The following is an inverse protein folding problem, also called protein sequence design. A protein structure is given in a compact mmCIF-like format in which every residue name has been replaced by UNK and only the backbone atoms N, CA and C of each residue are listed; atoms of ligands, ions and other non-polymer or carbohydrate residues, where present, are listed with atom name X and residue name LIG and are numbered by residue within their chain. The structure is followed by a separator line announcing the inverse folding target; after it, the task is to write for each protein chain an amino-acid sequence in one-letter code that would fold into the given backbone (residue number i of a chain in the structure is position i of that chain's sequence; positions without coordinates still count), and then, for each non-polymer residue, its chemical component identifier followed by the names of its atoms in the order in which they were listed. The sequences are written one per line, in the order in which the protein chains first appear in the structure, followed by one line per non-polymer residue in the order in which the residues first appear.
data_IF_375781784455
#
_entry.id   IF_375781784455
#
_cell.length_a   1.000
_cell.length_b   1.000
_cell.length_c   1.000
_cell.angle_alpha   90.00
_cell.angle_beta   90.00
_cell.angle_gamma   90.00
#
_symmetry.space_group_name_H-M   'P 1'
#
loop_
_entity.id
_entity.type
_entity.pdbx_description
1 polymer ?
#
# COMPACT_ATOMS: atom_id res chain seq x y z
N UNK A 1 -18.56 23.46 12.80
CA UNK A 1 -19.38 22.34 12.12
C UNK A 1 -19.65 22.95 10.63
N UNK A 2 -18.66 22.88 9.80
CA UNK A 2 -18.86 23.64 8.40
C UNK A 2 -19.78 22.55 7.40
N UNK A 3 -20.86 22.71 7.15
CA UNK A 3 -21.82 21.81 6.24
C UNK A 3 -20.76 21.69 5.27
N UNK A 4 -20.94 20.40 4.78
CA UNK A 4 -20.15 19.92 3.18
C UNK A 4 -20.36 20.42 2.34
N UNK A 5 -19.88 21.64 1.54
CA UNK A 5 -20.77 21.91 0.25
C UNK A 5 -21.17 21.74 -0.62
N UNK A 6 -20.71 20.29 -0.87
CA UNK A 6 -21.19 19.54 -2.42
C UNK A 6 -22.71 19.13 -2.17
N UNK A 7 -23.74 20.08 -1.71
CA UNK A 7 -25.13 19.49 -1.27
C UNK A 7 -25.82 20.54 -2.25
N UNK A 8 -25.05 21.89 -2.58
CA UNK A 8 -25.62 23.02 -3.23
C UNK A 8 -26.10 23.30 -4.37
N UNK A 9 -25.23 22.46 -5.52
CA UNK A 9 -25.75 22.17 -6.88
C UNK A 9 -26.37 21.45 -7.03
N UNK A 10 -26.70 20.27 -6.63
CA UNK A 10 -27.71 19.25 -7.15
C UNK A 10 -29.04 19.62 -7.46
N UNK A 11 -29.80 19.45 -8.89
CA UNK A 11 -30.66 19.59 -9.62
C UNK A 11 -32.09 19.36 -8.44
N UNK A 12 -33.03 20.36 -8.70
CA UNK A 12 -34.02 19.84 -7.63
C UNK A 12 -34.98 18.82 -7.44
N UNK A 13 -35.23 17.99 -9.07
CA UNK A 13 -35.85 16.86 -9.00
C UNK A 13 -34.93 15.90 -8.04
N UNK A 14 -33.49 15.69 -8.29
CA UNK A 14 -32.80 15.07 -7.35
C UNK A 14 -32.80 14.86 -6.22
N UNK A 15 -32.70 16.36 -5.89
CA UNK A 15 -32.83 16.28 -4.22
C UNK A 15 -34.09 15.42 -3.59
N UNK A 16 -35.33 15.73 -3.97
CA UNK A 16 -36.66 15.06 -4.00
C UNK A 16 -36.52 13.32 -3.98
N UNK A 17 -35.49 13.14 -4.60
CA UNK A 17 -35.54 11.22 -4.65
C UNK A 17 -34.46 10.69 -3.30
N UNK A 18 -33.61 11.68 -3.31
CA UNK A 18 -32.07 10.98 -2.30
C UNK A 18 -32.80 11.35 -1.02
N UNK A 19 -33.86 12.07 -0.26
CA UNK A 19 -34.17 12.40 0.88
C UNK A 19 -35.21 11.24 1.25
N UNK A 20 -35.73 10.19 1.01
CA UNK A 20 -36.79 8.84 0.92
C UNK A 20 -35.31 7.99 1.28
N UNK A 21 -34.07 7.53 0.26
CA UNK A 21 -32.94 6.76 0.24
C UNK A 21 -32.26 7.08 1.75
N UNK A 22 -32.09 8.07 1.89
CA UNK A 22 -30.95 8.50 3.27
C UNK A 22 -31.67 8.10 4.46
N UNK A 23 -33.25 8.15 4.59
CA UNK A 23 -33.73 7.57 5.69
C UNK A 23 -34.19 6.34 5.41
N UNK A 24 -33.97 5.48 4.46
CA UNK A 24 -33.96 3.99 4.77
C UNK A 24 -32.52 3.40 5.16
N UNK A 25 -31.46 4.35 4.51
CA UNK A 25 -29.89 3.88 4.55
C UNK A 25 -29.97 3.92 6.35
N UNK A 26 -30.49 4.82 7.00
CA UNK A 26 -30.39 5.19 8.30
C UNK A 26 -30.72 4.22 9.38
N UNK A 27 -32.17 4.26 8.84
CA UNK A 27 -32.67 2.85 9.55
C UNK A 27 -32.79 1.74 9.26
N UNK A 28 -31.80 1.03 8.27
CA UNK A 28 -31.06 -0.05 7.70
C UNK A 28 -30.11 -0.44 9.17
N UNK A 29 -29.39 0.42 8.99
CA UNK A 29 -27.95 0.86 10.16
C UNK A 29 -28.56 0.48 11.46
N UNK A 30 -29.88 1.08 11.78
CA UNK A 30 -30.30 0.94 13.37
C UNK A 30 -31.09 -0.17 13.29
N UNK A 31 -31.68 -1.15 12.42
CA UNK A 31 -32.19 -2.69 12.60
C UNK A 31 -30.96 -3.16 12.64
N UNK A 32 -29.93 -3.17 12.01
CA UNK A 32 -28.55 -4.50 12.13
C UNK A 32 -28.36 -4.28 13.78
N UNK A 33 -28.39 -3.13 14.40
CA UNK A 33 -27.17 -2.56 15.61
C UNK A 33 -28.26 -3.32 16.44
N UNK A 34 -29.63 -3.04 16.49
CA UNK A 34 -30.68 -4.00 17.33
C UNK A 34 -30.62 -5.13 17.20
N UNK A 35 -30.11 -5.94 16.16
CA UNK A 35 -30.13 -7.53 16.24
C UNK A 35 -29.26 -8.05 17.02
N UNK A 36 -29.21 -8.83 17.90
CA UNK A 36 -28.44 -9.63 19.31
C UNK A 36 -27.20 -10.56 17.95
N UNK A 37 -26.29 -9.64 18.10
CA UNK A 37 -25.22 -10.79 17.66
C UNK A 37 -25.20 -12.21 18.15
N UNK A 38 -25.24 -13.13 17.62
CA UNK A 38 -25.23 -14.59 18.33
C UNK A 38 -23.82 -14.60 18.71
N UNK A 39 -23.47 -14.52 20.36
CA UNK A 39 -22.58 -15.07 21.02
C UNK A 39 -21.64 -15.75 20.36
N UNK A 40 -20.63 -15.22 19.67
CA UNK A 40 -19.36 -16.27 19.24
C UNK A 40 -18.88 -16.77 20.57
N UNK A 41 -19.86 -17.71 21.26
CA UNK A 41 -19.07 -18.16 22.19
C UNK A 41 -18.25 -19.73 21.40
N UNK A 42 -17.35 -19.28 20.68
CA UNK A 42 -16.06 -20.26 20.47
C UNK A 42 -15.34 -20.43 21.45
N UNK A 43 -15.81 -21.55 22.42
CA UNK A 43 -15.15 -22.16 23.09
C UNK A 43 -13.70 -22.25 22.63
N UNK A 44 -12.71 -21.50 23.00
CA UNK A 44 -11.06 -21.86 22.52
C UNK A 44 -11.09 -23.39 23.80
N UNK A 45 -10.72 -24.24 23.01
CA UNK A 45 -10.47 -25.60 23.83
C UNK A 45 -9.39 -25.31 25.03
N UNK A 46 -9.34 -24.96 26.44
CA UNK A 46 -8.34 -24.76 27.06
C UNK A 46 -6.93 -25.79 26.91
N UNK A 47 -6.05 -24.65 26.35
CA UNK A 47 -4.64 -25.40 25.97
C UNK A 47 -4.31 -25.92 27.01
N UNK A 48 -3.95 -27.67 26.94
CA UNK A 48 -3.20 -27.86 28.56
C UNK A 48 -2.02 -27.16 28.09
N UNK A 49 -1.50 -26.40 29.40
CA UNK A 49 -0.91 -25.99 29.90
C UNK A 49 0.29 -27.11 30.15
N UNK A 50 1.00 -27.58 29.27
CA UNK A 50 2.17 -28.36 29.26
C UNK A 50 2.91 -27.47 30.60
N UNK A 51 3.03 -28.15 31.82
CA UNK A 51 4.13 -27.68 32.93
C UNK A 51 5.60 -27.54 31.93
N UNK A 52 6.00 -26.20 31.63
CA UNK A 52 7.35 -26.21 31.38
C UNK A 52 8.04 -26.16 32.14
N UNK A 53 8.88 -27.03 32.08
CA UNK A 53 10.27 -27.53 32.82
C UNK A 53 11.02 -26.36 32.83
N UNK A 54 11.44 -26.13 33.79
CA UNK A 54 12.27 -24.45 33.74
C UNK A 54 13.88 -25.82 33.75
N UNK A 55 14.09 -25.73 32.21
CA UNK A 55 15.35 -26.34 31.70
C UNK A 55 16.18 -25.10 32.57
N UNK A 56 16.61 -25.60 33.79
CA UNK A 56 17.68 -24.48 34.12
C UNK A 56 19.19 -24.85 33.31
N UNK A 57 19.54 -23.69 33.03
CA UNK A 57 21.06 -24.11 32.48
C UNK A 57 22.04 -24.48 33.05
N UNK A 58 22.76 -25.41 33.01
CA UNK A 58 23.83 -26.24 33.67
C UNK A 58 25.03 -25.08 33.94
N UNK A 59 25.00 -24.41 35.09
CA UNK A 59 26.47 -24.11 35.34
C UNK A 59 27.64 -24.41 34.26
N UNK A 60 28.15 -23.30 33.62
CA UNK A 60 29.58 -23.40 33.17
C UNK A 60 30.37 -23.99 33.46
N UNK A 61 30.93 -26.18 33.15
CA UNK A 61 31.76 -26.21 33.13
C UNK A 61 33.20 -26.06 32.96
N UNK A 62 34.28 -26.03 33.95
CA UNK A 62 35.51 -25.25 33.95
C UNK A 62 35.99 -25.94 32.79
N UNK A 63 37.29 -25.42 31.91
CA UNK A 63 37.90 -26.19 30.67
C UNK A 63 38.70 -27.65 31.00
N UNK A 64 37.50 -28.77 30.61
CA UNK A 64 38.54 -29.80 30.76
C UNK A 64 39.10 -30.10 29.65
N UNK A 65 40.01 -30.91 29.80
CA UNK A 65 41.04 -31.70 28.63
C UNK A 65 40.28 -32.76 27.46
N UNK A 66 41.27 -32.91 26.36
CA UNK A 66 40.32 -33.12 25.83
C UNK A 66 40.19 -35.05 25.40
N UNK A 67 38.94 -34.91 25.33
CA UNK A 67 38.75 -36.62 25.73
C UNK A 67 38.95 -37.41 24.36
N UNK A 68 39.49 -38.51 23.83
CA UNK A 68 39.53 -38.63 22.49
C UNK A 68 38.12 -39.26 22.05
N UNK A 69 37.96 -38.93 20.87
CA UNK A 69 37.35 -39.05 20.39
C UNK A 69 36.51 -40.43 19.61
N UNK A 70 35.15 -40.72 19.96
CA UNK A 70 33.82 -41.21 19.93
C UNK A 70 33.68 -41.89 18.48
N UNK A 71 33.55 -43.05 17.72
CA UNK A 71 33.98 -43.54 16.70
C UNK A 71 32.50 -42.85 16.14
N UNK A 72 32.79 -42.40 14.82
CA UNK A 72 31.60 -42.08 13.93
C UNK A 72 29.82 -42.95 14.42
N UNK A 73 28.95 -42.03 14.30
CA UNK A 73 27.84 -42.96 14.63
C UNK A 73 27.30 -43.21 13.14
N UNK A 74 26.29 -44.47 12.90
CA UNK A 74 26.07 -44.79 11.22
C UNK A 74 25.33 -43.63 10.86
N UNK A 75 25.03 -43.16 9.73
CA UNK A 75 24.39 -42.82 9.55
C UNK A 75 22.71 -42.95 9.17
N UNK A 76 21.47 -42.09 9.28
CA UNK A 76 20.28 -42.84 9.32
C UNK A 76 19.91 -43.39 8.23
N UNK A 77 18.94 -44.27 7.88
CA UNK A 77 18.83 -44.91 6.74
C UNK A 77 17.90 -43.82 5.91
N UNK A 78 18.32 -43.56 4.87
CA UNK A 78 17.66 -42.93 3.66
C UNK A 78 16.43 -43.13 3.42
N UNK A 79 15.68 -42.13 3.35
CA UNK A 79 13.93 -42.31 3.25
C UNK A 79 13.44 -43.32 2.04
N UNK A 80 12.92 -43.89 1.71
CA UNK A 80 12.59 -44.54 0.30
C UNK A 80 11.79 -43.81 -0.06
N UNK A 81 11.73 -43.47 -1.71
CA UNK A 81 11.23 -42.47 -2.02
C UNK A 81 9.44 -43.28 -2.26
N UNK A 82 9.15 -42.55 -1.87
CA UNK A 82 7.32 -43.13 -2.80
C UNK A 82 6.86 -42.86 -4.17
N UNK A 83 6.53 -43.75 -4.65
CA UNK A 83 6.05 -43.58 -6.11
C UNK A 83 5.40 -42.25 -6.37
N UNK A 84 6.02 -41.31 -7.53
CA UNK A 84 5.29 -40.20 -7.86
C UNK A 84 4.11 -40.72 -8.28
N UNK A 85 3.02 -39.83 -7.65
CA UNK A 85 1.57 -40.29 -8.41
C UNK A 85 1.86 -39.48 -10.02
N UNK A 86 1.06 -40.19 -11.10
CA UNK A 86 0.83 -39.93 -11.83
C UNK A 86 -0.12 -38.76 -12.87
N UNK A 87 0.70 -37.85 -12.79
CA UNK A 87 -0.40 -36.59 -13.07
C UNK A 87 -1.83 -36.73 -13.89
N UNK A 88 -2.77 -36.42 -13.39
CA UNK A 88 -4.04 -36.76 -14.29
C UNK A 88 -4.11 -35.38 -14.83
N UNK A 89 -4.35 -35.94 -16.49
CA UNK A 89 -4.16 -35.08 -16.92
C UNK A 89 -5.92 -34.01 -16.61
N UNK A 90 -5.74 -32.71 -16.93
CA UNK A 90 -7.05 -31.56 -16.35
C UNK A 90 -7.91 -32.01 -17.42
N UNK A 91 -9.30 -31.85 -16.97
CA UNK A 91 -10.31 -32.15 -18.05
C UNK A 91 -10.56 -31.00 -18.97
N UNK A 92 -10.67 -31.45 -20.41
CA UNK A 92 -10.80 -30.31 -21.45
C UNK A 92 -12.00 -29.17 -20.63
N UNK A 93 -11.53 -27.58 -20.60
CA UNK A 93 -11.70 -26.88 -20.56
C UNK A 93 -12.92 -26.56 -22.12
N UNK A 94 -14.39 -25.51 -21.37
CA UNK A 94 -15.58 -25.53 -22.38
C UNK A 94 -14.88 -23.96 -23.10
N UNK A 95 -15.36 -24.29 -24.22
CA UNK A 95 -14.42 -22.93 -24.48
C UNK A 95 -15.57 -21.85 -24.54
N UNK A 96 -14.56 -20.72 -23.90
CA UNK A 96 -15.49 -19.67 -23.39
C UNK A 96 -16.19 -18.96 -24.92
N UNK A 97 -17.46 -18.02 -24.29
CA UNK A 97 -18.01 -17.31 -25.26
C UNK A 97 -17.17 -15.84 -25.47
N UNK A 98 -16.90 -16.49 -27.27
CA UNK A 98 -16.56 -15.13 -27.93
C UNK A 98 -17.20 -13.76 -27.39
N UNK A 99 -16.55 -12.56 -27.00
CA UNK A 99 -17.05 -11.47 -26.58
C UNK A 99 -17.35 -10.88 -28.27
N UNK A 100 -18.77 -10.61 -28.30
CA UNK A 100 -19.73 -9.81 -29.14
C UNK A 100 -19.10 -8.09 -28.98
N UNK A 101 -18.42 -7.60 -30.17
CA UNK A 101 -17.76 -6.33 -30.34
C UNK A 101 -19.15 -5.53 -30.35
N UNK A 102 -19.14 -4.79 -29.34
CA UNK A 102 -19.95 -3.33 -28.72
C UNK A 102 -19.71 -2.22 -29.59
N UNK A 103 -20.59 -1.82 -30.60
CA UNK A 103 -20.28 -0.42 -31.35
C UNK A 103 -19.19 0.92 -30.78
N UNK A 104 -18.60 1.04 -31.42
CA UNK A 104 -17.50 2.47 -30.70
C UNK A 104 -17.91 3.31 -30.90
N UNK A 105 -18.13 3.61 -30.23
CA UNK A 105 -18.29 5.86 -30.00
C UNK A 105 -18.15 6.36 -30.70
N UNK A 106 -18.51 6.89 -31.69
CA UNK A 106 -18.08 8.04 -32.75
C UNK A 106 -17.83 9.23 -31.79
N UNK A 107 -16.56 10.04 -32.38
CA UNK A 107 -15.97 11.30 -31.19
C UNK A 107 -17.11 12.27 -31.47
N UNK A 108 -17.22 12.78 -30.25
CA UNK A 108 -18.18 14.21 -30.67
C UNK A 108 -17.42 15.28 -30.46
N UNK A 109 -17.47 15.94 -31.84
CA UNK A 109 -16.92 17.23 -31.90
C UNK A 109 -16.57 18.19 -30.64
N UNK A 110 -15.34 18.30 -30.32
CA UNK A 110 -14.67 19.32 -30.09
C UNK A 110 -14.67 21.05 -30.16
N UNK A 111 -15.19 21.26 -29.27
CA UNK A 111 -15.82 22.82 -29.64
C UNK A 111 -14.72 23.52 -29.63
N UNK A 112 -14.38 24.65 -30.72
CA UNK A 112 -13.53 25.08 -31.24
C UNK A 112 -13.12 26.21 -29.89
N UNK A 113 -11.58 26.57 -29.83
CA UNK A 113 -11.50 27.67 -28.91
C UNK A 113 -12.09 29.01 -29.57
N UNK A 114 -12.28 30.09 -28.34
CA UNK A 114 -12.51 31.38 -28.66
C UNK A 114 -11.23 32.13 -29.21
N UNK A 115 -11.11 32.62 -29.97
CA UNK A 115 -10.35 33.92 -30.67
C UNK A 115 -9.85 34.97 -30.00
N UNK A 116 -8.70 35.25 -29.68
CA UNK A 116 -7.93 36.06 -29.02
C UNK A 116 -8.69 37.45 -29.84
N UNK A 117 -9.20 38.70 -29.45
CA UNK A 117 -9.27 40.11 -29.22
C UNK A 117 -7.82 40.34 -29.83
N UNK A 118 -7.14 41.16 -30.65
CA UNK A 118 -6.33 42.26 -30.43
C UNK A 118 -6.71 43.72 -29.73
N UNK A 119 -5.52 44.31 -29.20
CA UNK A 119 -5.54 45.61 -28.99
C UNK A 119 -5.30 46.19 -27.34
N UNK A 120 -5.31 47.23 -27.01
CA UNK A 120 -3.97 48.26 -27.70
C UNK A 120 -2.54 48.82 -27.30
N UNK A 121 -1.83 48.77 -28.30
CA UNK A 121 -0.48 49.34 -28.22
C UNK A 121 -0.13 50.75 -27.69
N UNK A 122 0.36 50.87 -26.07
CA UNK A 122 0.78 51.96 -25.99
C UNK A 122 2.05 52.47 -25.40
N UNK A 123 2.91 52.82 -26.89
CA UNK A 123 3.74 53.75 -27.10
C UNK A 123 4.40 54.32 -26.67
N UNK A 124 5.09 54.03 -25.06
CA UNK A 124 5.57 55.25 -24.64
C UNK A 124 6.96 54.99 -24.44
N UNK A 125 7.57 55.93 -25.46
CA UNK A 125 9.09 55.89 -25.74
C UNK A 125 9.85 56.51 -24.36
N UNK A 126 10.14 55.53 -23.62
CA UNK A 126 11.03 56.34 -22.72
C UNK A 126 13.18 55.73 -22.72
N UNK A 127 13.83 56.24 -23.06
CA UNK A 127 15.15 56.23 -23.47
C UNK A 127 16.06 55.75 -22.53
N UNK A 128 15.47 54.64 -22.38
CA UNK A 128 16.24 53.52 -20.96
C UNK A 128 17.90 53.55 -21.38
N UNK A 129 18.69 54.39 -20.16
CA UNK A 129 19.91 54.16 -20.26
C UNK A 129 20.35 52.52 -20.51
N UNK A 130 22.21 52.48 -20.91
CA UNK A 130 22.20 51.05 -20.92
C UNK A 130 22.21 50.26 -19.91
N UNK A 131 21.46 49.18 -19.93
CA UNK A 131 21.41 47.97 -18.59
C UNK A 131 22.49 47.57 -18.89
N UNK A 132 23.27 47.01 -17.73
CA UNK A 132 24.07 46.12 -17.47
C UNK A 132 23.83 44.66 -18.01
N UNK A 133 24.58 44.32 -18.91
CA UNK A 133 24.41 42.61 -19.38
C UNK A 133 23.77 41.93 -17.96
N UNK A 134 22.73 41.27 -18.30
CA UNK A 134 22.69 40.07 -17.06
C UNK A 134 23.67 39.40 -16.64
N UNK A 135 23.81 39.21 -15.18
CA UNK A 135 24.88 38.31 -14.87
C UNK A 135 23.63 37.14 -15.41
N UNK A 136 24.69 36.24 -16.02
CA UNK A 136 24.48 34.67 -16.07
C UNK A 136 23.25 34.16 -14.96
N UNK A 137 22.28 33.90 -14.85
CA UNK A 137 21.20 33.65 -14.18
C UNK A 137 21.43 31.94 -13.58
N UNK A 138 21.56 32.15 -12.42
CA UNK A 138 22.22 30.56 -11.61
C UNK A 138 21.52 29.35 -12.03
N UNK A 139 21.94 28.52 -13.18
CA UNK A 139 21.05 27.09 -13.43
C UNK A 139 20.57 26.37 -11.94
N UNK A 140 19.64 26.67 -12.47
CA UNK A 140 18.46 26.18 -10.83
C UNK A 140 19.40 24.80 -10.73
N UNK A 141 19.33 24.77 -9.33
CA UNK A 141 19.72 23.93 -8.50
C UNK A 141 18.81 22.43 -8.76
N UNK A 142 19.35 21.63 -8.75
CA UNK A 142 18.48 20.26 -9.04
C UNK A 142 17.40 20.22 -8.34
N UNK A 143 16.07 20.58 -8.52
CA UNK A 143 15.41 20.45 -7.47
C UNK A 143 14.99 18.86 -6.71
N UNK A 144 15.48 18.78 -5.52
CA UNK A 144 15.21 17.35 -5.31
C UNK A 144 13.87 16.83 -4.91
N UNK A 145 13.53 16.54 -6.04
CA UNK A 145 12.08 15.97 -5.98
C UNK A 145 12.40 14.92 -5.10
N UNK A 146 11.92 14.82 -4.06
CA UNK A 146 11.76 13.52 -3.21
C UNK A 146 10.83 12.26 -3.80
N UNK A 147 11.32 11.45 -4.03
CA UNK A 147 10.66 9.62 -4.53
C UNK A 147 9.60 10.23 -4.04
N UNK A 148 8.85 10.54 -2.50
CA UNK A 148 7.69 10.44 -2.59
C UNK A 148 6.63 11.29 -3.37
N UNK A 149 7.41 12.05 -3.56
CA UNK A 149 6.53 12.99 -4.86
C UNK A 149 5.85 12.17 -5.92
N UNK A 150 6.59 11.46 -6.77
CA UNK A 150 6.47 10.49 -7.62
C UNK A 150 5.93 9.19 -7.54
N UNK A 151 5.71 8.37 -5.99
CA UNK A 151 5.11 7.37 -6.13
C UNK A 151 3.45 7.60 -6.42
N UNK A 152 2.98 6.90 -7.42
CA UNK A 152 1.83 7.10 -8.01
C UNK A 152 0.91 6.33 -6.90
N UNK A 153 0.04 7.32 -5.83
CA UNK A 153 -0.70 6.76 -4.64
C UNK A 153 -2.24 6.65 -5.22
N UNK A 154 -1.91 6.91 -6.53
CA UNK A 154 -3.05 7.24 -7.05
C UNK A 154 -3.94 5.52 -7.60
N UNK A 155 -3.17 4.87 -7.81
CA UNK A 155 -2.49 3.22 -8.44
C UNK A 155 -3.59 2.28 -7.55
N UNK A 156 -3.34 2.39 -6.80
CA UNK A 156 -3.72 1.57 -5.01
C UNK A 156 -4.56 1.96 -4.37
N UNK A 157 -4.93 3.71 -4.96
CA UNK A 157 -6.47 4.15 -4.24
C UNK A 157 -5.87 4.90 -2.79
N UNK A 158 -4.78 5.07 -2.74
CA UNK A 158 -4.25 5.32 -1.39
C UNK A 158 -4.64 6.71 -1.35
N UNK A 159 -5.02 7.01 -0.14
CA UNK A 159 -5.97 8.58 0.37
C UNK A 159 -4.45 8.96 1.18
N UNK A 160 -4.30 9.98 1.43
CA UNK A 160 -3.36 10.25 2.23
C UNK A 160 -3.43 10.59 3.55
N UNK A 161 -2.76 10.36 4.27
CA UNK A 161 -2.84 10.85 5.86
C UNK A 161 -3.34 9.55 6.94
N UNK A 162 -2.19 9.17 7.51
CA UNK A 162 -2.07 8.32 8.58
C UNK A 162 -2.14 9.38 9.83
N UNK A 163 -3.37 9.87 10.15
CA UNK A 163 -3.16 10.85 11.14
C UNK A 163 -2.53 12.04 10.94
N UNK A 164 -2.30 12.54 9.53
CA UNK A 164 -1.89 13.65 8.94
C UNK A 164 -0.60 13.73 8.63
N UNK A 165 0.07 12.73 8.94
CA UNK A 165 2.02 12.61 8.57
C UNK A 165 1.95 12.60 6.84
N UNK A 166 2.47 13.73 6.94
CA UNK A 166 3.44 13.55 5.64
C UNK A 166 4.22 12.21 4.49
N UNK A 167 4.07 11.98 3.60
CA UNK A 167 4.55 10.39 3.41
C UNK A 167 3.60 9.16 3.37
N UNK A 168 2.94 9.33 4.61
CA UNK A 168 1.84 8.11 4.84
C UNK A 168 0.67 8.26 4.25
N UNK A 169 -0.04 7.21 3.27
CA UNK A 169 -0.72 6.76 2.76
C UNK A 169 -0.94 5.50 3.30
N UNK A 170 -2.77 5.16 3.17
CA UNK A 170 -3.64 4.18 3.17
C UNK A 170 -4.58 3.79 2.00
N UNK A 171 -4.76 2.69 1.99
CA UNK A 171 -5.91 1.71 1.07
C UNK A 171 -6.77 1.72 2.31
N UNK A 172 -8.22 1.20 1.29
CA UNK A 172 -9.23 0.47 2.03
C UNK A 172 -9.00 -1.32 2.35
N UNK A 173 -7.87 -1.74 1.39
CA UNK A 173 -7.79 -2.66 1.30
C UNK A 173 -7.08 -3.23 2.26
N UNK A 174 -7.80 -4.62 2.61
CA UNK A 174 -6.98 -5.34 3.82
C UNK A 174 -6.01 -6.23 3.67
N UNK A 175 -5.68 -6.98 2.23
CA UNK A 175 -4.80 -7.60 2.09
C UNK A 175 -3.52 -7.07 1.28
N UNK A 176 -2.74 -6.73 2.24
CA UNK A 176 -1.64 -6.52 1.76
C UNK A 176 -0.61 -6.72 0.73
N UNK A 177 -0.54 -8.24 0.43
CA UNK A 177 -0.03 -8.96 -0.35
C UNK A 177 -0.56 -8.37 -2.33
N UNK A 178 -1.89 -7.57 -1.99
CA UNK A 178 -2.50 -7.33 -3.20
C UNK A 178 -1.65 -5.39 -3.47
N UNK A 179 -2.11 -5.19 -2.14
CA UNK A 179 -1.19 -3.73 -2.45
C UNK A 179 0.45 -3.48 -2.77
N UNK A 180 0.99 -4.46 -1.98
CA UNK A 180 2.80 -4.65 -2.05
C UNK A 180 2.61 -4.58 -4.04
N UNK A 181 2.13 -5.99 -4.00
CA UNK A 181 2.20 -6.12 -5.52
C UNK A 181 1.85 -5.09 -6.54
N UNK A 182 0.87 -4.50 -6.21
CA UNK A 182 0.78 -3.14 -7.13
C UNK A 182 1.38 -2.12 -7.30
N UNK A 183 2.27 -2.06 -5.77
CA UNK A 183 3.31 -1.06 -5.93
C UNK A 183 4.30 -1.46 -6.11
N UNK A 184 5.08 -2.67 -6.35
CA UNK A 184 6.29 -3.45 -6.51
C UNK A 184 5.78 -3.15 -8.48
N UNK A 185 4.99 -3.59 -8.91
CA UNK A 185 5.02 -3.33 -10.58
C UNK A 185 4.62 -2.00 -11.22
N UNK A 186 3.96 -1.09 -10.13
CA UNK A 186 3.83 0.27 -10.51
C UNK A 186 5.13 1.29 -10.50
N UNK A 187 6.24 0.76 -9.48
CA UNK A 187 7.47 1.31 -9.39
C UNK A 187 8.13 0.91 -10.31
N UNK A 188 8.04 -0.83 -10.43
CA UNK A 188 9.25 -1.06 -11.74
C UNK A 188 8.85 -0.70 -12.90
N UNK A 189 7.44 -0.18 -13.80
CA UNK A 189 7.17 0.33 -14.40
C UNK A 189 7.60 1.64 -14.42
N UNK A 190 8.04 2.31 -13.43
CA UNK A 190 8.52 3.88 -13.55
C UNK A 190 10.27 3.79 -13.44
N UNK A 191 10.79 2.83 -13.37
CA UNK A 191 11.94 2.53 -13.55
C UNK A 191 13.06 2.33 -12.26
N UNK A 192 12.21 1.97 -10.92
CA UNK A 192 12.59 1.86 -9.89
C UNK A 192 12.89 0.13 -9.58
N UNK A 193 14.33 -0.16 -9.22
CA UNK A 193 14.66 -1.33 -8.86
C UNK A 193 14.07 -1.90 -7.04
N UNK A 194 13.27 -2.71 -6.92
CA UNK A 194 12.43 -3.05 -5.66
C UNK A 194 12.55 -3.90 -5.53
N UNK A 195 13.37 -4.36 -3.86
CA UNK A 195 13.94 -5.61 -3.33
C UNK A 195 12.87 -5.47 -1.75
N UNK A 196 12.36 -6.94 -1.55
CA UNK A 196 12.12 -6.96 -0.23
C UNK A 196 13.50 -7.45 1.13
N UNK A 197 13.55 -6.65 1.79
CA UNK A 197 14.32 -6.56 3.17
C UNK A 197 14.20 -7.63 3.77
N UNK A 198 13.13 -7.46 4.40
CA UNK A 198 11.94 -8.76 5.48
C UNK A 198 12.31 -9.76 5.01
N UNK A 199 13.07 -11.01 5.83
CA UNK A 199 12.35 -12.30 5.53
C UNK A 199 11.30 -12.27 6.69
N UNK A 200 11.50 -11.77 7.90
CA UNK A 200 10.62 -12.02 9.11
C UNK A 200 8.97 -12.45 8.31
N UNK A 201 8.33 -13.48 8.43
CA UNK A 201 7.17 -14.12 7.81
C UNK A 201 6.44 -13.35 9.34
N UNK A 202 6.42 -11.92 9.76
CA UNK A 202 5.58 -11.71 9.87
C UNK A 202 4.21 -11.12 9.53
N UNK A 203 3.04 -11.80 9.89
CA UNK A 203 2.13 -11.53 8.68
C UNK A 203 1.39 -10.29 8.60
N UNK A 204 1.64 -9.30 7.86
CA UNK A 204 0.71 -8.01 7.85
C UNK A 204 1.92 -7.04 7.94
N UNK A 205 2.92 -7.31 7.82
CA UNK A 205 4.43 -6.16 7.81
C UNK A 205 5.12 -6.61 6.79
N UNK A 206 5.72 -5.61 5.86
CA UNK A 206 6.72 -5.72 4.59
C UNK A 206 7.32 -4.33 4.74
N UNK A 207 8.95 -4.58 4.48
CA UNK A 207 9.96 -3.80 3.99
C UNK A 207 10.31 -3.90 2.48
N UNK A 208 10.20 -2.79 1.64
CA UNK A 208 11.25 -3.20 0.22
C UNK A 208 11.53 -1.98 0.26
N UNK A 209 13.31 -2.30 -0.33
CA UNK A 209 14.05 -1.32 -0.73
C UNK A 209 13.71 -0.76 -1.98
N UNK A 210 13.99 0.51 -2.29
CA UNK A 210 13.41 0.95 -3.32
C UNK A 210 14.67 1.98 -3.88
N UNK A 211 15.05 1.09 -4.93
CA UNK A 211 16.31 2.65 -5.71
C UNK A 211 16.39 2.76 -6.79
N UNK A 212 16.83 4.17 -7.05
CA UNK A 212 16.57 4.52 -8.98
C UNK A 212 17.75 5.45 -8.58
N UNK A 213 18.65 5.53 -9.35
CA UNK A 213 19.71 6.15 -9.98
C UNK A 213 20.94 6.59 -8.98
N UNK A 214 21.04 5.31 -8.05
CA UNK A 214 21.93 4.97 -6.74
C UNK A 214 21.45 5.82 -5.63
N UNK A 215 20.03 6.14 -5.76
CA UNK A 215 18.87 6.48 -4.43
C UNK A 215 18.64 5.52 -3.54
N UNK A 216 18.43 5.20 -2.62
CA UNK A 216 17.67 4.51 -2.22
C UNK A 216 16.46 4.79 -0.81
N UNK A 217 15.57 4.38 -1.09
CA UNK A 217 14.25 4.60 0.23
C UNK A 217 14.17 3.29 0.46
N UNK A 218 12.97 3.29 1.73
CA UNK A 218 12.18 1.94 2.03
C UNK A 218 11.01 2.48 2.10
N UNK A 219 10.44 1.27 1.41
CA UNK A 219 8.48 1.05 1.41
C UNK A 219 8.37 0.51 2.45
N UNK A 220 7.52 0.72 3.72
CA UNK A 220 7.30 0.38 4.63
C UNK A 220 5.99 -0.24 4.81
N UNK A 221 5.28 -1.05 4.43
CA UNK A 221 3.57 -1.64 4.32
C UNK A 221 3.60 -2.36 5.96
N UNK A 222 2.04 -2.09 6.77
CA UNK A 222 1.72 -2.75 7.76
C UNK A 222 0.06 -2.78 7.73
N UNK A 223 -0.24 -3.79 7.32
CA UNK A 223 -1.83 -4.34 7.15
C UNK A 223 -2.48 -4.16 8.23
N UNK A 224 -3.98 -3.71 8.68
CA UNK A 224 -4.43 -3.75 10.03
C UNK A 224 -6.00 -3.88 9.51
N UNK A 225 -7.16 -4.15 10.55
CA UNK A 225 -8.08 -3.87 10.55
C UNK A 225 -9.27 -2.95 9.43
N UNK A 226 -8.15 -1.86 9.11
CA UNK A 226 -9.00 -0.51 8.41
C UNK A 226 -8.29 -0.70 7.35
N UNK A 227 -7.50 -1.28 6.70
CA UNK A 227 -6.92 -1.05 5.73
C UNK A 227 -4.95 -1.85 5.67
N UNK A 228 -4.62 -1.16 4.75
CA UNK A 228 -3.03 -1.40 4.42
C UNK A 228 -2.58 0.21 4.40
N UNK A 229 -1.48 0.51 5.66
CA UNK A 229 -0.91 1.19 5.31
C UNK A 229 0.58 1.26 4.63
N UNK A 230 1.26 2.67 3.84
CA UNK A 230 2.42 2.20 3.41
C UNK A 230 3.13 3.69 3.74
N UNK A 231 4.34 3.54 3.90
CA UNK A 231 4.96 4.88 4.37
C UNK A 231 6.75 5.01 3.54
N UNK A 232 6.81 5.94 3.04
CA UNK A 232 8.35 5.94 2.08
C UNK A 232 9.11 6.71 3.48
N UNK A 233 10.06 6.61 3.54
CA UNK A 233 11.51 6.57 4.37
C UNK A 233 12.70 6.56 4.17
N UNK A 234 13.99 7.15 4.77
CA UNK A 234 14.93 7.32 4.10
C UNK A 234 15.62 5.71 4.70
N UNK A 235 14.80 4.82 5.70
CA UNK A 235 15.60 4.25 6.74
C UNK A 235 14.29 3.01 6.94
N UNK A 236 14.56 1.83 6.79
CA UNK A 236 13.39 0.64 7.19
C UNK A 236 13.01 1.29 8.90
N UNK A 237 11.50 1.16 9.08
CA UNK A 237 11.16 1.45 10.31
C UNK A 237 10.47 0.06 10.60
N UNK A 238 11.00 -0.21 12.39
CA UNK A 238 10.41 -1.16 12.47
C UNK A 238 8.73 -1.25 12.69
N UNK A 239 8.36 -2.30 12.76
CA UNK A 239 6.57 -2.80 12.90
C UNK A 239 6.26 -1.44 14.57
N UNK A 240 7.00 -1.44 15.13
CA UNK A 240 6.39 -0.60 16.54
C UNK A 240 6.34 0.77 16.15
N UNK A 241 7.80 1.10 15.23
CA UNK A 241 7.39 2.56 14.86
C UNK A 241 6.19 2.99 13.88
N UNK A 242 6.04 2.13 12.87
CA UNK A 242 4.60 2.15 11.91
C UNK A 242 3.58 1.62 12.74
N UNK A 243 3.11 1.33 13.59
CA UNK A 243 2.18 0.93 14.63
C UNK A 243 1.92 2.71 15.79
N UNK A 244 2.93 2.99 15.72
CA UNK A 244 2.88 4.35 16.58
C UNK A 244 2.45 5.26 15.13
N UNK A 245 3.01 5.27 14.70
CA UNK A 245 2.93 6.46 13.02
C UNK A 245 1.62 6.18 12.78
N UNK A 246 1.16 5.44 12.22
CA UNK A 246 -0.38 5.26 11.59
C UNK A 246 -1.58 5.33 13.05
N UNK A 247 -1.43 5.31 14.52
CA UNK A 247 -2.17 5.07 15.32
C UNK A 247 -2.81 3.21 15.31
N UNK A 248 -2.17 2.37 14.81
CA UNK A 248 -2.58 1.19 14.92
C UNK A 248 -2.50 0.53 16.53
N UNK A 249 -1.67 1.20 17.36
CA UNK A 249 -1.63 0.60 18.26
C UNK A 249 -2.69 -0.30 18.91
N UNK A 250 -3.07 -1.39 19.13
CA UNK A 250 -4.06 -2.50 19.95
C UNK A 250 -5.59 -2.04 19.63
N UNK A 251 -6.74 -1.81 18.41
CA UNK A 251 -7.43 -1.48 17.93
C UNK A 251 -7.89 -2.81 17.52
#
# INVERSE_FOLDING_TARGET
MTQPRLWKNLPAPLRLLLRPWLIVSVGLHVLILLFPLPDRSTSEPPLAEEPVQITQLPASPAPTAPSPASPPKPPPPVPQASPAARPTAPPPTSPTPSPQNSPSPTPQANPSPPSPTPSPQNTSSEQQSPSPSPAPSPSPAPENTSFAAEIPHAVVGGEPGCGGQENCWQTQDTQWRSVARALEQELENKGYDVEQQTDDETPGFRVYEVSRNGEVEYLNLISTLQGTFYVLADEAMSREQLEQLTGASNS
#
